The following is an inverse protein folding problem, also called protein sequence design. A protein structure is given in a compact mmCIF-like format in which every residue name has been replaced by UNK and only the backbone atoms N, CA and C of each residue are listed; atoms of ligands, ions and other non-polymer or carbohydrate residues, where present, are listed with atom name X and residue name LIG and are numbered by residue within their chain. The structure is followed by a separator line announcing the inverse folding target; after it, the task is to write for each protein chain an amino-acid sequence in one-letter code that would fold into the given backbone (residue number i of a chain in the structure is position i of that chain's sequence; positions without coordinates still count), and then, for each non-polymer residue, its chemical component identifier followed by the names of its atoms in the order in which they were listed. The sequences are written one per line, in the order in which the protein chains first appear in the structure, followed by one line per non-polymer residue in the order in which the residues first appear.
data_IF_461209965663
#
_entry.id   IF_461209965663
#
_cell.length_a   1.000
_cell.length_b   1.000
_cell.length_c   1.000
_cell.angle_alpha   90.00
_cell.angle_beta   90.00
_cell.angle_gamma   90.00
#
_symmetry.space_group_name_H-M   'P 1'
#
loop_
_entity.id
_entity.type
_entity.pdbx_description
1 polymer ?
#
# COMPACT_ATOMS: atom_id res chain seq x y z
N UNK A 1 -8.18 21.95 -35.03
CA UNK A 1 -7.59 22.28 -33.94
C UNK A 1 -8.31 20.19 -33.41
N UNK A 2 -6.95 19.49 -33.35
CA UNK A 2 -7.60 17.85 -33.04
C UNK A 2 -7.21 18.27 -31.42
N UNK A 3 -8.32 17.88 -30.87
CA UNK A 3 -8.62 17.64 -29.38
C UNK A 3 -7.96 15.93 -29.42
N UNK A 4 -7.34 15.57 -28.59
CA UNK A 4 -6.83 14.32 -27.97
C UNK A 4 -7.46 13.70 -27.32
N UNK A 5 -8.66 12.83 -27.31
CA UNK A 5 -9.30 11.77 -26.15
C UNK A 5 -8.28 10.59 -26.21
N UNK A 6 -8.24 10.37 -25.10
CA UNK A 6 -7.35 9.02 -24.89
C UNK A 6 -8.20 8.05 -25.00
N UNK A 7 -8.30 7.44 -26.23
CA UNK A 7 -9.25 5.92 -26.16
C UNK A 7 -9.01 5.01 -24.56
N UNK A 8 -10.18 4.87 -24.38
CA UNK A 8 -10.14 3.89 -23.06
C UNK A 8 -9.91 2.40 -23.44
N UNK A 9 -9.02 2.08 -24.23
CA UNK A 9 -8.66 0.84 -24.94
C UNK A 9 -7.30 -0.10 -24.11
N UNK A 10 -6.96 0.61 -23.05
CA UNK A 10 -6.13 -0.18 -22.24
C UNK A 10 -6.53 -0.47 -21.31
N UNK A 11 -7.84 -0.79 -21.23
CA UNK A 11 -8.36 -1.36 -20.25
C UNK A 11 -9.87 -2.23 -20.67
N UNK A 12 -9.72 -2.71 -21.75
CA UNK A 12 -10.43 -3.54 -22.55
C UNK A 12 -10.02 -4.59 -23.34
N UNK A 13 -8.84 -5.22 -23.00
CA UNK A 13 -7.98 -6.34 -23.30
C UNK A 13 -7.61 -7.75 -22.12
N UNK A 14 -8.96 -7.72 -21.46
CA UNK A 14 -9.36 -9.58 -21.42
C UNK A 14 -10.15 -8.93 -19.88
N UNK A 15 -11.45 -9.62 -20.07
CA UNK A 15 -12.40 -10.26 -19.67
C UNK A 15 -11.95 -10.46 -18.28
N UNK A 16 -11.87 -10.50 -17.11
CA UNK A 16 -11.53 -11.36 -15.44
C UNK A 16 -10.80 -12.69 -16.09
N UNK A 17 -9.17 -12.27 -15.50
CA UNK A 17 -8.80 -13.71 -15.64
C UNK A 17 -7.80 -13.58 -14.43
N UNK A 18 -7.25 -12.45 -13.41
CA UNK A 18 -6.72 -12.63 -12.27
C UNK A 18 -7.40 -12.32 -10.99
N UNK A 19 -7.86 -12.80 -9.93
CA UNK A 19 -7.98 -12.14 -9.09
C UNK A 19 -7.24 -10.93 -8.48
N UNK A 20 -5.54 -11.01 -8.74
CA UNK A 20 -4.39 -10.12 -8.58
C UNK A 20 -4.49 -9.10 -9.61
N UNK A 21 -4.97 -8.76 -10.94
CA UNK A 21 -5.11 -7.93 -11.44
C UNK A 21 -6.21 -6.51 -10.82
N UNK A 22 -7.26 -7.13 -10.45
CA UNK A 22 -8.56 -6.21 -9.58
C UNK A 22 -8.13 -5.62 -8.57
N UNK A 23 -7.29 -6.80 -7.41
CA UNK A 23 -6.51 -6.43 -5.99
C UNK A 23 -5.26 -5.19 -6.80
N UNK A 24 -4.89 -5.32 -7.82
CA UNK A 24 -3.84 -4.02 -8.15
C UNK A 24 -4.46 -2.84 -8.73
N UNK A 25 -5.30 -3.28 -9.79
CA UNK A 25 -5.89 -1.65 -9.90
C UNK A 25 -6.77 -0.99 -8.62
N UNK A 26 -6.87 -1.52 -7.63
CA UNK A 26 -8.05 -1.29 -6.66
C UNK A 26 -6.49 -0.31 -5.73
N UNK A 27 -5.34 -0.76 -5.50
CA UNK A 27 -4.29 -0.65 -4.40
C UNK A 27 -3.85 0.81 -5.42
N UNK A 28 -3.61 0.15 -6.57
CA UNK A 28 -3.31 1.33 -7.48
C UNK A 28 -4.09 2.52 -8.04
N UNK A 29 -5.19 2.71 -7.68
CA UNK A 29 -6.20 3.74 -7.46
C UNK A 29 -6.33 4.57 -6.10
N UNK A 30 -5.64 3.71 -5.32
CA UNK A 30 -5.47 4.55 -4.35
C UNK A 30 -4.20 5.27 -3.93
N UNK A 31 -3.99 6.29 -2.85
CA UNK A 31 -2.64 6.60 -2.64
C UNK A 31 -1.50 5.62 -2.37
N UNK A 32 -0.72 5.79 -3.19
CA UNK A 32 0.25 4.86 -2.97
C UNK A 32 1.15 4.87 -1.80
N UNK A 33 1.17 3.78 -0.69
CA UNK A 33 1.22 4.11 0.42
C UNK A 33 1.44 2.33 1.00
N UNK A 34 1.93 1.98 1.99
CA UNK A 34 2.37 0.84 2.51
C UNK A 34 0.91 0.77 3.14
N UNK A 35 0.54 -0.81 3.24
CA UNK A 35 -0.88 -1.53 3.35
C UNK A 35 -0.31 -2.91 4.04
N UNK A 36 -0.97 -2.98 5.78
CA UNK A 36 -0.95 -3.85 6.21
C UNK A 36 -2.07 -4.89 5.68
N UNK A 37 -1.51 -6.09 5.76
CA UNK A 37 -2.52 -7.04 4.94
C UNK A 37 -3.72 -7.26 6.02
N UNK A 38 -3.40 -6.86 7.36
CA UNK A 38 -4.70 -6.94 8.28
C UNK A 38 -5.36 -5.28 7.91
N UNK A 39 -5.31 -4.70 6.89
CA UNK A 39 -6.19 -4.02 6.58
C UNK A 39 -6.90 -4.29 5.10
N UNK A 40 -6.36 -4.97 4.44
CA UNK A 40 -6.25 -5.17 2.95
C UNK A 40 -7.95 -6.34 2.70
N UNK A 41 -8.14 -6.17 2.91
CA UNK A 41 -9.83 -7.15 3.38
C UNK A 41 -10.60 -6.59 1.68
N UNK A 42 -10.85 -7.50 0.39
CA UNK A 42 -11.47 -7.37 -0.61
C UNK A 42 -12.12 -8.43 -0.42
N UNK A 43 -13.33 -9.27 -0.11
CA UNK A 43 -14.34 -10.19 0.31
C UNK A 43 -14.83 -9.92 -1.26
N UNK A 44 -14.87 -9.13 -2.28
CA UNK A 44 -15.35 -9.03 -3.78
C UNK A 44 -14.48 -9.40 -4.71
N UNK A 45 -13.84 -9.80 -3.98
CA UNK A 45 -11.82 -10.18 -4.82
C UNK A 45 -11.70 -11.17 -4.43
N UNK A 46 -11.61 -11.57 -3.41
CA UNK A 46 -11.26 -13.31 -3.04
C UNK A 46 -11.54 -13.18 -1.38
N UNK A 47 -12.02 -14.34 -0.83
CA UNK A 47 -12.00 -14.92 0.50
C UNK A 47 -11.00 -14.53 1.16
N UNK A 48 -9.72 -15.15 0.05
CA UNK A 48 -8.42 -15.13 0.76
C UNK A 48 -7.53 -14.26 -0.36
N UNK A 49 -7.28 -13.63 -0.02
CA UNK A 49 -6.22 -12.55 -0.80
C UNK A 49 -4.01 -13.12 -0.73
N UNK A 50 -3.99 -13.77 0.22
CA UNK A 50 -2.77 -14.46 0.21
C UNK A 50 -2.41 -15.08 -0.62
N UNK A 51 -2.99 -16.14 -1.48
CA UNK A 51 -2.34 -16.35 -2.36
C UNK A 51 -2.17 -15.05 -3.85
N UNK A 52 -3.12 -14.59 -3.61
CA UNK A 52 -3.26 -12.94 -4.42
C UNK A 52 -2.03 -12.01 -4.93
N UNK A 53 -1.69 -12.36 -3.45
CA UNK A 53 -0.82 -11.03 -3.07
C UNK A 53 0.55 -11.97 -3.47
N UNK A 54 0.69 -13.52 -2.93
CA UNK A 54 1.94 -13.69 -3.14
C UNK A 54 2.47 -13.74 -5.05
N UNK A 55 1.23 -14.02 -5.73
CA UNK A 55 1.25 -14.02 -7.38
C UNK A 55 1.89 -12.91 -7.39
N UNK A 56 1.30 -11.83 -7.45
CA UNK A 56 1.70 -10.66 -7.68
C UNK A 56 3.11 -10.01 -7.30
N UNK A 57 3.41 -10.20 -5.65
CA UNK A 57 5.14 -9.92 -5.33
C UNK A 57 5.51 -10.98 -6.38
N UNK A 58 5.35 -12.32 -6.82
CA UNK A 58 6.23 -13.17 -7.68
C UNK A 58 6.63 -12.57 -8.91
N UNK A 59 5.46 -12.00 -9.51
CA UNK A 59 5.16 -11.23 -10.43
C UNK A 59 6.03 -9.67 -10.53
N UNK A 60 6.27 -9.35 -9.91
CA UNK A 60 6.75 -8.04 -9.06
C UNK A 60 5.98 -6.93 -9.47
N UNK A 61 4.94 -7.05 -9.39
CA UNK A 61 3.87 -6.13 -9.42
C UNK A 61 3.77 -5.60 -7.45
N UNK A 62 3.57 -6.54 -6.79
CA UNK A 62 3.47 -5.91 -5.05
C UNK A 62 4.83 -5.57 -4.46
N UNK A 63 5.73 -5.16 -3.34
CA UNK A 63 6.68 -5.37 -2.58
C UNK A 63 6.35 -5.83 -1.34
N UNK A 64 7.19 -6.64 -0.95
CA UNK A 64 6.82 -6.94 0.32
C UNK A 64 7.45 -5.96 1.39
N UNK A 65 7.33 -6.11 2.80
CA UNK A 65 8.10 -5.74 3.80
C UNK A 65 9.46 -5.90 4.18
N UNK A 66 9.97 -6.95 3.09
CA UNK A 66 11.14 -7.04 2.94
C UNK A 66 12.04 -6.04 2.17
N UNK A 67 11.49 -4.97 1.57
CA UNK A 67 11.85 -4.51 0.57
C UNK A 67 11.78 -2.75 1.00
N UNK A 68 10.30 -2.81 2.17
CA UNK A 68 10.65 -1.75 3.37
C UNK A 68 11.23 -0.97 3.88
N UNK A 69 12.63 -0.55 3.04
CA UNK A 69 13.90 0.14 3.41
C UNK A 69 13.80 1.59 4.07
N UNK A 70 12.57 2.50 3.59
CA UNK A 70 12.81 3.60 4.12
C UNK A 70 11.87 4.44 5.18
N UNK A 71 12.68 4.02 5.76
CA UNK A 71 11.96 4.66 7.63
C UNK A 71 10.96 5.42 7.61
N UNK A 72 10.24 6.53 6.77
CA UNK A 72 9.57 7.54 6.60
C UNK A 72 8.74 6.78 6.37
N UNK A 73 8.13 5.63 5.34
CA UNK A 73 7.06 4.50 4.79
C UNK A 73 6.73 4.03 6.12
N UNK A 74 7.77 3.00 6.48
CA UNK A 74 7.63 2.22 8.59
C UNK A 74 6.87 3.18 9.03
N UNK A 75 6.95 4.64 9.02
CA UNK A 75 6.70 5.57 10.20
C UNK A 75 4.89 6.12 9.69
N UNK A 76 5.10 6.17 8.18
CA UNK A 76 3.56 6.07 7.49
C UNK A 76 2.90 4.87 8.15
N UNK A 77 3.44 3.73 8.04
CA UNK A 77 2.13 2.53 8.03
C UNK A 77 2.30 2.60 9.26
N UNK A 78 2.72 3.17 10.34
CA UNK A 78 2.70 2.67 12.00
C UNK A 78 1.66 3.55 11.99
N UNK A 79 0.61 3.15 13.06
CA UNK A 79 -0.28 3.83 13.49
C UNK A 79 0.49 4.79 14.85
N UNK A 80 -0.77 6.21 15.06
CA UNK A 80 -0.36 6.97 16.07
C UNK A 80 0.19 6.38 17.86
N UNK A 81 -0.03 4.98 17.94
CA UNK A 81 -0.07 4.29 19.00
C UNK A 81 1.32 3.66 18.88
N UNK A 82 1.34 3.26 17.87
CA UNK A 82 2.84 2.52 17.75
C UNK A 82 3.42 3.05 17.59
N UNK A 83 3.71 4.54 16.83
CA UNK A 83 4.48 5.55 16.70
C UNK A 83 4.99 5.95 18.17
N UNK A 84 3.89 6.35 19.19
CA UNK A 84 4.12 6.73 20.03
C UNK A 84 4.90 5.61 21.48
N UNK A 85 4.84 4.11 21.05
CA UNK A 85 5.59 3.12 21.25
C UNK A 85 7.09 3.28 20.97
N UNK A 86 7.29 3.34 19.50
CA UNK A 86 8.49 3.46 19.36
C UNK A 86 9.45 4.74 19.77
N UNK A 87 8.52 5.84 19.90
CA UNK A 87 9.49 7.12 20.25
C UNK A 87 9.77 7.22 21.60
N UNK A 88 8.51 6.50 22.59
CA UNK A 88 9.39 6.41 23.90
C UNK A 88 10.95 4.78 24.08
N UNK A 89 10.53 4.03 23.17
CA UNK A 89 11.95 3.11 23.10
C UNK A 89 13.20 3.81 22.54
N UNK A 90 13.02 4.44 21.84
CA UNK A 90 14.18 5.75 21.25
C UNK A 90 14.16 6.89 22.13
N UNK A 91 13.55 6.94 22.90
CA UNK A 91 13.89 8.07 23.70
C UNK A 91 13.83 9.02 23.15
N UNK A 92 12.79 9.85 22.24
CA UNK A 92 12.88 10.78 21.77
C UNK A 92 12.00 11.77 22.27
N UNK A 93 12.46 12.69 22.00
CA UNK A 93 12.64 14.47 23.09
C UNK A 93 11.06 14.84 23.24
N UNK A 94 9.64 14.29 22.68
CA UNK A 94 8.80 14.39 22.35
C UNK A 94 7.75 13.45 22.02
N UNK A 95 7.43 12.48 22.47
CA UNK A 95 6.98 11.32 22.06
C UNK A 95 4.96 11.74 21.96
N UNK A 96 4.76 12.78 21.93
CA UNK A 96 3.38 13.19 21.95
C UNK A 96 3.13 14.06 21.07
N UNK A 97 4.95 14.31 19.82
CA UNK A 97 4.40 15.34 18.98
C UNK A 97 3.15 14.90 17.75
N UNK A 98 2.72 16.05 16.73
CA UNK A 98 2.29 15.35 15.95
C UNK A 98 2.99 14.14 14.93
N UNK A 99 2.13 13.16 14.13
CA UNK A 99 2.69 12.22 13.63
C UNK A 99 3.55 12.82 12.31
N UNK A 100 3.90 13.81 11.93
CA UNK A 100 4.37 14.24 10.54
C UNK A 100 6.35 15.03 11.90
N UNK A 101 5.75 15.60 13.07
CA UNK A 101 6.83 15.97 13.64
C UNK A 101 8.03 14.57 14.26
N UNK A 102 7.05 13.20 14.80
CA UNK A 102 8.17 12.19 15.02
C UNK A 102 8.56 11.60 13.36
N UNK A 103 7.94 11.79 12.47
CA UNK A 103 8.82 11.39 10.96
C UNK A 103 9.81 12.38 10.36
N UNK A 104 9.60 13.42 10.76
CA UNK A 104 10.87 14.38 10.53
C UNK A 104 12.22 14.66 11.83
N UNK A 105 11.71 14.19 12.62
CA UNK A 105 12.54 14.40 13.78
C UNK A 105 14.36 13.12 13.62
#
# INVERSE_FOLDING_TARGET
MRSYRIPLLVISSQESKTTGQKLYVRLFQRKLSWIKMTKLEYEEIASDLTPVIEELTNAGFLQTESELQELSEVLELLSAPELKSLAKTFHLVNPNGQKQQLVDA
#
